data_IF_704542830351
#
_entry.id   IF_704542830351
#
_cell.length_a   1.000
_cell.length_b   1.000
_cell.length_c   1.000
_cell.angle_alpha   90.00
_cell.angle_beta   90.00
_cell.angle_gamma   90.00
#
_symmetry.space_group_name_H-M   'P 1'
#
loop_
_entity.id
_entity.type
_entity.pdbx_description
1 polymer ?
#
# COMPACT_ATOMS: atom_id res chain seq x y z
N UNK A 1 -34.25 1.36 16.13
CA UNK A 1 -32.94 0.89 15.61
C UNK A 1 -32.56 -0.77 16.09
N UNK A 2 -33.19 -0.96 14.73
CA UNK A 2 -33.05 -2.58 14.91
C UNK A 2 -31.55 -3.31 14.34
N UNK A 3 -30.95 -4.16 15.10
CA UNK A 3 -29.62 -4.50 14.82
C UNK A 3 -29.66 -5.53 13.95
N UNK A 4 -28.67 -4.95 12.48
CA UNK A 4 -29.00 -6.03 11.58
C UNK A 4 -27.93 -7.18 11.72
N UNK A 5 -28.41 -7.93 11.61
CA UNK A 5 -27.33 -9.32 11.32
C UNK A 5 -25.65 -9.23 10.51
N UNK A 6 -24.94 -9.96 11.75
CA UNK A 6 -23.53 -10.20 11.06
C UNK A 6 -23.72 -10.59 9.56
N UNK A 7 -24.43 -11.34 9.28
CA UNK A 7 -24.29 -12.06 7.88
C UNK A 7 -24.51 -11.37 6.69
N UNK A 8 -24.51 -10.11 6.65
CA UNK A 8 -24.85 -9.24 5.60
C UNK A 8 -23.28 -8.50 4.96
N UNK A 9 -22.55 -8.45 5.58
CA UNK A 9 -21.30 -7.95 5.28
C UNK A 9 -20.67 -9.01 4.55
N UNK A 10 -20.77 -10.13 4.37
CA UNK A 10 -19.69 -11.16 3.38
C UNK A 10 -20.48 -11.23 2.33
N UNK A 11 -21.66 -10.40 1.40
CA UNK A 11 -22.02 -10.12 0.31
C UNK A 11 -21.31 -8.66 -0.14
N UNK A 12 -20.10 -7.96 0.51
CA UNK A 12 -19.75 -6.88 0.20
C UNK A 12 -18.84 -7.10 -1.10
N UNK A 13 -19.02 -6.92 -1.92
CA UNK A 13 -17.95 -7.34 -3.58
C UNK A 13 -16.72 -6.73 -3.32
N UNK A 14 -16.02 -7.35 -2.69
CA UNK A 14 -14.79 -7.52 -2.17
C UNK A 14 -13.59 -6.69 -3.37
N UNK A 15 -14.27 -7.21 -4.39
CA UNK A 15 -13.49 -7.00 -5.71
C UNK A 15 -13.78 -5.49 -6.48
N UNK A 16 -15.00 -4.91 -6.41
CA UNK A 16 -15.30 -3.44 -5.78
C UNK A 16 -14.56 -2.49 -5.02
N UNK A 17 -14.22 -2.96 -3.62
CA UNK A 17 -13.51 -2.36 -3.09
C UNK A 17 -11.95 -2.16 -3.85
N UNK A 18 -11.33 -3.28 -4.13
CA UNK A 18 -10.02 -3.70 -4.28
C UNK A 18 -10.09 -2.62 -5.90
N UNK A 19 -10.57 -2.64 -6.34
CA UNK A 19 -11.06 -1.81 -8.06
C UNK A 19 -11.02 -0.26 -7.13
N UNK A 20 -11.51 0.13 -6.31
CA UNK A 20 -11.65 1.43 -5.53
C UNK A 20 -10.49 1.86 -4.67
N UNK A 21 -10.39 1.09 -3.94
CA UNK A 21 -8.43 1.06 -3.39
C UNK A 21 -7.58 1.32 -4.67
N UNK A 22 -7.46 0.50 -5.43
CA UNK A 22 -6.67 1.21 -6.26
C UNK A 22 -6.74 2.29 -7.20
N UNK A 23 -7.95 2.41 -7.53
CA UNK A 23 -7.77 3.60 -8.33
C UNK A 23 -7.71 4.86 -7.70
N UNK A 24 -8.16 5.07 -6.51
CA UNK A 24 -7.56 5.96 -5.47
C UNK A 24 -6.03 5.80 -5.16
N UNK A 25 -5.26 5.03 -5.07
CA UNK A 25 -4.00 4.67 -4.97
C UNK A 25 -3.62 5.47 -6.29
N UNK A 26 -4.10 5.34 -7.32
CA UNK A 26 -2.86 5.91 -8.43
C UNK A 26 -3.65 7.48 -8.71
N UNK A 27 -4.59 7.73 -8.21
CA UNK A 27 -5.40 8.78 -8.09
C UNK A 27 -3.59 9.73 -6.50
N UNK A 28 -3.39 9.20 -5.48
CA UNK A 28 -2.16 9.46 -4.68
C UNK A 28 -1.08 9.26 -5.23
N UNK A 29 -0.80 8.08 -6.07
CA UNK A 29 0.53 8.21 -6.35
C UNK A 29 0.60 9.63 -7.78
N UNK A 30 -0.41 9.94 -8.75
CA UNK A 30 -0.12 11.29 -9.18
C UNK A 30 0.18 12.50 -8.42
N UNK A 31 -1.00 12.63 -7.11
CA UNK A 31 -0.60 13.88 -6.62
C UNK A 31 1.05 13.84 -5.66
N UNK A 32 1.47 12.94 -5.46
CA UNK A 32 2.64 12.74 -4.93
C UNK A 32 3.77 13.11 -6.52
N UNK A 33 3.44 12.37 -7.77
CA UNK A 33 4.23 12.86 -8.21
C UNK A 33 4.26 14.15 -8.92
N UNK A 34 2.85 15.14 -9.04
CA UNK A 34 2.46 16.28 -9.04
C UNK A 34 3.09 17.50 -8.09
N UNK A 35 2.91 16.74 -7.13
CA UNK A 35 4.14 17.83 -5.68
C UNK A 35 4.88 17.33 -5.69
N UNK A 36 6.14 16.70 -6.79
CA UNK A 36 7.09 16.26 -6.65
C UNK A 36 7.97 15.48 -4.95
N UNK A 37 7.10 15.18 -4.39
CA UNK A 37 7.14 14.58 -2.61
C UNK A 37 8.11 13.41 -2.70
N UNK A 38 8.84 12.75 -4.07
CA UNK A 38 9.59 11.59 -3.97
C UNK A 38 8.88 10.27 -3.68
N UNK A 39 9.30 8.75 -4.36
CA UNK A 39 8.54 7.85 -3.85
C UNK A 39 9.31 6.88 -3.24
N UNK A 40 8.95 6.69 -2.22
CA UNK A 40 9.67 5.78 -0.77
C UNK A 40 10.13 4.84 -1.14
N UNK A 41 10.97 4.54 -1.66
CA UNK A 41 11.28 2.56 -1.96
C UNK A 41 12.17 2.29 -0.44
N UNK A 42 11.86 0.76 0.12
CA UNK A 42 12.50 0.18 1.10
C UNK A 42 13.55 -0.81 0.57
N UNK A 43 14.97 -0.74 0.93
CA UNK A 43 15.68 -1.52 0.41
C UNK A 43 16.20 -2.29 1.95
N UNK A 44 16.86 -3.50 1.02
CA UNK A 44 17.36 -4.30 1.92
C UNK A 44 18.49 -3.16 3.35
N UNK A 45 19.15 -2.08 2.59
CA UNK A 45 20.25 -1.51 3.21
C UNK A 45 19.99 0.04 3.72
N UNK A 46 18.62 0.00 3.51
CA UNK A 46 17.92 1.44 3.78
C UNK A 46 16.55 1.73 3.05
N UNK A 47 15.98 3.06 3.58
CA UNK A 47 14.68 3.77 3.05
C UNK A 47 15.19 4.89 2.35
N UNK A 48 14.81 4.51 0.77
CA UNK A 48 15.06 5.86 0.10
C UNK A 48 13.95 6.01 -0.45
N UNK A 49 14.22 7.89 -1.36
CA UNK A 49 13.45 8.50 -2.08
C UNK A 49 13.67 8.81 -3.34
N UNK A 50 13.03 8.45 -4.28
CA UNK A 50 13.67 9.17 -5.56
C UNK A 50 12.84 10.08 -6.04
N UNK A 51 12.88 11.26 -6.01
CA UNK A 51 12.09 12.63 -6.63
C UNK A 51 12.02 12.65 -8.30
N UNK A 52 11.06 13.12 -8.72
CA UNK A 52 10.68 12.88 -10.09
C UNK A 52 11.90 13.56 -11.46
N UNK A 53 12.90 14.32 -10.87
CA UNK A 53 13.90 14.77 -11.01
C UNK A 53 14.99 13.55 -11.65
N UNK A 54 15.16 12.72 -10.93
CA UNK A 54 15.75 11.10 -11.01
C UNK A 54 16.94 11.21 -9.84
N UNK A 55 16.90 12.25 -8.90
CA UNK A 55 17.69 12.33 -7.54
C UNK A 55 16.81 10.74 -6.27
N UNK A 56 18.49 10.42 -6.03
CA UNK A 56 17.65 9.49 -4.93
C UNK A 56 18.53 9.76 -3.54
N UNK A 57 17.27 10.16 -2.61
CA UNK A 57 18.06 10.26 -1.63
C UNK A 57 18.23 9.50 -0.28
N UNK A 58 19.04 9.11 0.54
CA UNK A 58 18.83 7.95 1.42
C UNK A 58 18.01 8.95 2.92
N UNK A 59 16.90 8.27 3.42
CA UNK A 59 16.38 8.94 4.14
C UNK A 59 16.74 8.22 5.46
N UNK A 60 16.63 6.90 5.99
CA UNK A 60 17.47 5.79 6.75
C UNK A 60 18.40 4.99 6.12
N UNK A 61 19.80 4.73 6.80
CA UNK A 61 19.85 3.59 7.31
C UNK A 61 19.11 2.32 8.03
N UNK A 62 18.94 0.93 7.44
CA UNK A 62 18.91 -0.13 8.17
C UNK A 62 18.87 -1.31 7.88
N UNK A 63 18.77 -2.38 7.97
CA UNK A 63 18.51 -3.83 7.92
C UNK A 63 17.31 -4.09 7.80
N UNK A 64 16.56 -3.80 6.76
CA UNK A 64 15.21 -4.03 6.35
C UNK A 64 14.71 -5.52 5.44
N UNK A 65 15.31 -6.61 6.56
CA UNK A 65 14.85 -8.13 5.75
C UNK A 65 13.47 -8.07 5.30
N UNK A 66 13.61 -8.14 4.22
CA UNK A 66 11.67 -8.69 3.88
C UNK A 66 10.91 -9.82 4.40
N UNK A 67 10.47 -9.88 5.42
CA UNK A 67 10.00 -11.11 6.23
C UNK A 67 8.60 -11.45 5.15
N UNK A 68 9.47 -12.74 4.76
CA UNK A 68 8.36 -13.67 3.71
C UNK A 68 8.07 -14.58 4.98
N UNK A 69 6.49 -14.34 4.55
CA UNK A 69 5.62 -14.84 5.66
C UNK A 69 5.63 -16.37 4.90
N UNK A 70 6.03 -17.70 5.25
CA UNK A 70 6.20 -18.82 4.67
C UNK A 70 4.80 -19.15 4.68
N UNK A 71 3.56 -18.76 5.54
CA UNK A 71 2.14 -19.19 5.67
C UNK A 71 1.49 -18.06 5.20
N UNK A 72 0.63 -18.74 4.25
CA UNK A 72 -0.35 -17.95 4.13
C UNK A 72 -1.64 -18.06 4.94
N UNK A 73 -1.65 -17.52 6.03
CA UNK A 73 -2.50 -17.66 7.54
C UNK A 73 -3.78 -16.83 7.12
N UNK A 74 -3.29 -16.00 6.27
CA UNK A 74 -4.84 -15.39 5.38
C UNK A 74 -5.81 -16.49 4.97
N UNK A 75 -6.16 -17.12 5.53
CA UNK A 75 -7.70 -17.67 4.76
C UNK A 75 -8.54 -16.87 4.12
N UNK A 76 -8.46 -16.38 3.08
CA UNK A 76 -9.36 -16.25 2.44
C UNK A 76 -10.36 -16.88 2.52
N UNK A 77 -11.59 -17.01 2.56
CA UNK A 77 -12.60 -17.99 2.82
C UNK A 77 -12.59 -18.98 1.67
#
# INVERSE_FOLDING_TARGET
MTVRSLDDEDKLPIKQLIRAVNKKMDDVLRVVDALNLGRTEVKADGVYRTFNNGDVVKIADGNFKKRTVSVKRIKLF
#
